data_IF_939553364600
#
_entry.id   IF_939553364600
#
_cell.length_a   1.000
_cell.length_b   1.000
_cell.length_c   1.000
_cell.angle_alpha   90.00
_cell.angle_beta   90.00
_cell.angle_gamma   90.00
#
_symmetry.space_group_name_H-M   'P 1'
#
loop_
_entity.id
_entity.type
_entity.pdbx_description
1 polymer ?
#
# COMPACT_ATOMS: atom_id res chain seq x y z
N UNK A 1 34.00 -11.20 2.50
CA UNK A 1 33.09 -11.99 4.01
C UNK A 1 32.35 -12.71 3.26
N UNK A 2 31.99 -14.12 3.84
CA UNK A 2 31.09 -15.22 3.39
C UNK A 2 29.84 -15.25 4.42
N UNK A 3 29.00 -15.27 4.20
CA UNK A 3 28.02 -15.46 5.24
C UNK A 3 27.87 -17.22 5.26
N UNK A 4 27.48 -17.34 6.89
CA UNK A 4 27.90 -18.67 7.21
C UNK A 4 27.33 -18.91 8.66
N UNK A 5 25.81 -19.95 8.66
CA UNK A 5 25.66 -20.36 10.06
C UNK A 5 25.80 -20.81 10.69
N UNK A 6 26.94 -21.71 11.00
CA UNK A 6 27.25 -22.39 11.52
C UNK A 6 28.47 -21.17 12.93
N UNK A 7 28.38 -20.00 12.25
CA UNK A 7 28.60 -19.30 13.46
C UNK A 7 27.56 -19.13 14.22
N UNK A 8 26.39 -19.11 14.12
CA UNK A 8 25.48 -18.73 14.89
C UNK A 8 25.37 -19.83 15.66
N UNK A 9 24.98 -20.80 15.55
CA UNK A 9 25.17 -22.35 16.16
C UNK A 9 26.41 -22.66 16.97
N UNK A 10 27.68 -21.72 17.00
CA UNK A 10 28.44 -21.16 17.66
C UNK A 10 28.06 -20.90 18.74
N UNK A 11 27.83 -19.69 18.62
CA UNK A 11 27.67 -18.80 19.63
C UNK A 11 26.07 -19.10 20.94
N UNK A 12 25.10 -19.69 20.04
CA UNK A 12 23.99 -20.37 20.70
C UNK A 12 24.97 -21.40 21.86
N UNK A 13 26.20 -22.36 21.45
CA UNK A 13 26.19 -23.00 22.43
C UNK A 13 27.38 -22.41 23.34
N UNK A 14 27.92 -21.79 22.97
CA UNK A 14 28.86 -20.82 24.28
C UNK A 14 27.42 -19.76 24.65
N UNK A 15 26.15 -19.54 24.52
CA UNK A 15 25.47 -18.70 25.40
C UNK A 15 24.97 -20.09 26.92
N UNK A 16 25.08 -21.09 26.28
CA UNK A 16 24.68 -22.38 26.87
C UNK A 16 25.34 -22.80 28.03
N UNK A 17 26.81 -22.87 27.63
CA UNK A 17 27.89 -23.55 28.56
C UNK A 17 28.26 -22.02 29.13
N UNK A 18 27.97 -20.98 29.03
CA UNK A 18 27.66 -19.90 29.90
C UNK A 18 26.80 -19.57 31.19
N UNK A 19 25.46 -19.46 30.57
CA UNK A 19 24.86 -19.13 31.84
C UNK A 19 24.22 -20.45 32.28
N UNK A 20 24.50 -21.84 31.64
CA UNK A 20 23.83 -23.18 32.24
C UNK A 20 22.83 -23.31 32.37
N UNK A 21 21.85 -22.68 31.30
CA UNK A 21 20.63 -23.08 30.83
C UNK A 21 20.88 -23.36 29.39
N UNK A 22 19.74 -24.11 28.67
CA UNK A 22 19.50 -24.29 27.30
C UNK A 22 19.23 -22.98 26.82
N UNK A 23 19.76 -22.46 25.11
CA UNK A 23 19.51 -21.55 24.75
C UNK A 23 18.02 -21.06 24.44
N UNK A 24 17.19 -22.15 24.23
CA UNK A 24 15.53 -21.75 24.13
C UNK A 24 15.04 -21.04 25.35
N UNK A 25 15.66 -21.19 27.14
CA UNK A 25 15.04 -21.38 27.97
C UNK A 25 16.21 -19.84 28.14
N UNK A 26 16.90 -19.65 27.89
CA UNK A 26 17.51 -18.38 27.96
C UNK A 26 17.04 -16.94 27.01
N UNK A 27 16.88 -17.29 25.84
CA UNK A 27 15.75 -16.29 24.94
C UNK A 27 14.76 -16.46 25.53
N UNK A 28 13.87 -16.90 26.15
CA UNK A 28 12.73 -17.15 26.73
C UNK A 28 12.60 -16.11 27.70
N UNK A 29 13.43 -16.51 28.98
CA UNK A 29 13.66 -15.66 30.21
C UNK A 29 14.11 -14.38 30.46
N UNK A 30 14.98 -14.19 29.17
CA UNK A 30 15.40 -12.68 28.88
C UNK A 30 15.46 -11.79 27.66
N UNK A 31 14.46 -12.34 26.87
CA UNK A 31 14.30 -11.67 26.17
C UNK A 31 12.52 -11.46 26.17
N UNK A 32 12.30 -12.81 25.74
CA UNK A 32 10.86 -12.95 25.22
C UNK A 32 9.69 -13.13 26.95
N UNK A 33 10.17 -13.02 27.46
CA UNK A 33 9.32 -12.97 28.96
C UNK A 33 9.36 -11.85 29.20
N UNK A 34 10.29 -10.60 29.20
CA UNK A 34 10.40 -9.21 29.76
C UNK A 34 9.64 -8.61 28.91
N UNK A 35 9.35 -9.05 27.48
CA UNK A 35 8.73 -8.53 26.30
C UNK A 35 7.41 -8.39 26.37
N UNK A 36 6.88 -9.56 27.22
CA UNK A 36 5.73 -10.08 27.36
C UNK A 36 4.62 -10.90 25.94
N UNK A 37 5.93 -11.25 25.42
CA UNK A 37 5.77 -12.11 23.65
C UNK A 37 5.10 -13.44 23.95
N UNK A 38 4.50 -13.62 25.07
CA UNK A 38 4.14 -14.98 25.33
C UNK A 38 3.32 -15.51 24.38
N UNK A 39 3.39 -15.55 23.35
CA UNK A 39 3.06 -16.32 21.73
C UNK A 39 4.32 -16.79 20.91
N UNK A 40 5.13 -15.96 21.44
CA UNK A 40 6.21 -16.70 20.41
C UNK A 40 7.14 -17.55 20.87
N UNK A 41 7.38 -19.04 20.09
CA UNK A 41 8.03 -19.58 20.14
C UNK A 41 8.82 -20.25 19.81
N UNK A 42 10.39 -20.58 20.36
CA UNK A 42 11.70 -21.01 19.61
C UNK A 42 11.73 -22.58 19.28
N UNK A 43 10.42 -23.25 19.59
CA UNK A 43 10.02 -24.77 19.30
C UNK A 43 8.62 -24.35 18.11
N UNK A 44 8.49 -25.64 17.91
CA UNK A 44 6.65 -25.53 17.39
C UNK A 44 5.93 -25.81 19.09
N UNK A 45 5.18 -24.66 18.59
CA UNK A 45 4.03 -24.18 19.50
C UNK A 45 3.39 -25.53 20.17
N UNK A 46 2.96 -25.19 21.67
CA UNK A 46 2.18 -26.45 21.93
C UNK A 46 1.23 -26.77 21.15
N UNK A 47 0.83 -28.72 21.35
CA UNK A 47 -0.10 -28.23 20.70
C UNK A 47 -1.54 -28.06 21.51
N UNK A 48 -2.78 -27.70 20.85
CA UNK A 48 -3.97 -27.08 20.45
C UNK A 48 -3.89 -25.53 20.86
N UNK A 49 -2.48 -24.52 20.72
CA UNK A 49 -2.48 -23.36 20.38
C UNK A 49 -2.92 -22.74 18.91
N UNK A 50 -4.62 -21.78 19.72
CA UNK A 50 -4.93 -21.55 18.46
C UNK A 50 -4.52 -20.07 17.41
N UNK A 51 -5.12 -20.05 16.07
CA UNK A 51 -4.09 -19.31 15.29
C UNK A 51 -3.07 -19.29 15.10
N UNK A 52 -2.41 -21.03 14.53
CA UNK A 52 -1.45 -21.19 13.89
C UNK A 52 -1.74 -21.86 12.63
N UNK A 53 -0.55 -21.51 11.73
CA UNK A 53 -0.71 -21.82 10.61
C UNK A 53 -0.11 -23.14 10.35
N UNK A 54 -0.63 -23.94 9.94
CA UNK A 54 -0.50 -25.28 9.46
C UNK A 54 0.19 -25.00 8.10
N UNK A 55 1.34 -25.42 7.86
CA UNK A 55 2.15 -25.41 6.43
C UNK A 55 1.36 -27.19 5.57
N UNK A 56 1.61 -26.99 4.17
CA UNK A 56 1.08 -27.70 3.40
C UNK A 56 2.20 -28.30 2.20
N UNK A 57 2.71 -29.12 1.58
CA UNK A 57 2.89 -29.81 0.62
C UNK A 57 2.25 -30.08 -0.42
N UNK A 58 2.78 -30.44 -1.38
CA UNK A 58 1.87 -31.42 -2.57
C UNK A 58 2.56 -32.66 -3.02
N UNK A 59 1.97 -33.82 -3.33
CA UNK A 59 2.19 -34.72 -4.10
C UNK A 59 2.27 -35.23 -5.18
N UNK A 60 3.06 -35.73 -6.19
CA UNK A 60 3.04 -35.72 -7.84
C UNK A 60 1.69 -35.52 -8.15
N UNK A 61 0.69 -36.35 -7.48
CA UNK A 61 -1.17 -36.23 -8.04
C UNK A 61 -1.50 -35.44 -7.22
N UNK A 62 -0.54 -33.83 -6.69
CA UNK A 62 -1.16 -32.31 -6.51
C UNK A 62 -2.07 -32.57 -5.26
N UNK A 63 -2.31 -34.02 -4.42
CA UNK A 63 -3.01 -34.05 -3.53
C UNK A 63 -2.09 -33.25 -2.33
N UNK A 64 -3.03 -32.24 -1.26
CA UNK A 64 -1.97 -32.25 -0.47
C UNK A 64 -2.36 -32.82 1.15
N UNK A 65 -0.60 -32.87 1.87
CA UNK A 65 0.07 -32.88 2.73
C UNK A 65 0.29 -32.41 3.76
N UNK A 66 0.23 -32.20 4.93
CA UNK A 66 0.19 -31.33 6.35
C UNK A 66 1.97 -31.51 6.42
N UNK A 67 2.49 -30.89 6.57
CA UNK A 67 4.34 -30.24 6.71
C UNK A 67 4.52 -30.68 8.34
N UNK A 68 4.61 -31.50 8.54
CA UNK A 68 5.36 -31.47 9.86
C UNK A 68 6.15 -30.00 10.27
N UNK A 69 6.66 -29.42 11.41
CA UNK A 69 7.89 -28.32 11.74
C UNK A 69 8.89 -28.85 11.31
N UNK A 70 10.13 -28.31 10.79
CA UNK A 70 11.44 -29.19 10.44
C UNK A 70 11.84 -29.90 11.90
N UNK A 71 11.64 -30.80 12.08
CA UNK A 71 12.48 -31.77 13.05
C UNK A 71 14.31 -31.62 13.21
N UNK A 72 14.89 -30.57 12.26
CA UNK A 72 16.27 -30.68 12.54
C UNK A 72 16.34 -29.35 13.04
N UNK A 73 15.29 -28.44 13.50
CA UNK A 73 15.16 -26.94 14.09
C UNK A 73 14.90 -27.47 15.68
N UNK A 74 14.63 -28.90 15.99
CA UNK A 74 13.81 -29.25 17.44
C UNK A 74 14.82 -29.52 18.18
N UNK A 75 16.34 -30.00 17.58
CA UNK A 75 17.28 -30.09 18.74
C UNK A 75 18.78 -29.88 17.81
N UNK A 76 19.25 -28.51 17.86
CA UNK A 76 19.64 -27.50 17.35
C UNK A 76 20.36 -27.15 16.08
N UNK A 77 20.01 -28.04 15.21
CA UNK A 77 20.41 -27.51 13.57
C UNK A 77 19.36 -26.48 13.46
N UNK A 78 19.98 -25.39 12.70
CA UNK A 78 19.29 -24.56 12.38
C UNK A 78 18.85 -23.36 13.42
N UNK A 79 18.45 -24.05 14.86
CA UNK A 79 17.85 -23.06 15.89
C UNK A 79 18.33 -21.50 15.49
N UNK A 80 19.90 -21.00 16.17
CA UNK A 80 20.16 -20.07 16.26
C UNK A 80 20.76 -19.56 14.96
N UNK A 81 20.34 -20.29 13.66
CA UNK A 81 20.40 -19.25 12.65
C UNK A 81 18.98 -19.23 11.82
N UNK A 82 17.93 -19.24 13.04
CA UNK A 82 16.94 -18.13 12.97
C UNK A 82 17.17 -17.26 13.22
N UNK A 83 18.27 -16.70 12.40
CA UNK A 83 18.26 -14.80 12.46
C UNK A 83 17.05 -14.16 12.68
N UNK A 84 16.87 -12.99 13.74
CA UNK A 84 15.73 -12.42 13.74
C UNK A 84 14.65 -11.84 12.59
N UNK A 85 13.87 -12.58 12.50
CA UNK A 85 12.87 -12.11 11.43
C UNK A 85 11.95 -11.23 12.58
N UNK A 86 11.69 -9.94 12.12
CA UNK A 86 10.56 -8.78 12.70
C UNK A 86 9.86 -8.78 11.67
N UNK A 87 8.56 -9.36 11.88
CA UNK A 87 7.55 -9.16 11.31
C UNK A 87 6.40 -8.11 11.49
N UNK A 88 6.22 -7.13 10.48
CA UNK A 88 5.11 -6.07 11.16
C UNK A 88 3.90 -5.92 10.16
N UNK A 89 2.66 -6.74 10.60
CA UNK A 89 1.56 -6.83 9.97
C UNK A 89 0.50 -5.35 10.18
N UNK A 90 0.21 -4.45 9.33
CA UNK A 90 -0.92 -2.90 10.08
C UNK A 90 -1.90 -3.62 9.01
N UNK A 91 -3.21 -3.29 9.28
CA UNK A 91 -4.48 -3.43 8.94
C UNK A 91 -5.22 -1.91 8.54
N UNK A 92 -4.13 -0.68 8.79
CA UNK A 92 -4.04 0.55 8.86
C UNK A 92 -2.96 1.69 8.12
N UNK A 93 -3.32 2.46 7.61
CA UNK A 93 -2.63 3.46 7.02
C UNK A 93 -2.68 4.67 7.70
N UNK A 94 -1.79 4.89 8.41
CA UNK A 94 -1.93 5.70 9.86
C UNK A 94 -1.39 7.14 8.65
N UNK A 95 -1.16 8.23 9.33
CA UNK A 95 -0.75 9.80 9.02
C UNK A 95 0.41 9.89 8.73
N UNK A 96 1.18 8.75 8.91
CA UNK A 96 3.02 8.06 8.68
C UNK A 96 3.19 6.13 8.50
N UNK A 97 4.38 6.33 8.23
CA UNK A 97 4.73 4.94 8.12
C UNK A 97 4.85 3.98 9.07
N UNK A 98 3.84 4.01 10.02
CA UNK A 98 3.74 3.09 11.75
C UNK A 98 4.66 2.04 11.63
N UNK A 99 4.36 1.31 10.37
CA UNK A 99 5.05 -0.02 10.69
C UNK A 99 6.41 0.02 10.14
N UNK A 100 6.46 0.80 9.50
CA UNK A 100 8.39 0.62 9.20
C UNK A 100 9.30 1.52 10.38
N UNK A 101 8.56 2.62 11.14
CA UNK A 101 9.15 2.92 12.24
C UNK A 101 9.04 2.11 13.89
N UNK A 102 8.15 1.14 13.97
CA UNK A 102 7.95 0.48 15.20
C UNK A 102 8.70 -0.70 14.49
N UNK A 103 9.55 -1.31 13.33
CA UNK A 103 10.47 -1.90 12.87
C UNK A 103 11.61 -1.93 12.99
N UNK A 104 11.70 -0.45 13.10
CA UNK A 104 13.29 0.29 12.81
C UNK A 104 13.18 0.41 14.19
N UNK A 105 12.55 1.33 15.47
CA UNK A 105 12.44 0.46 16.87
C UNK A 105 13.46 -0.56 17.28
N UNK A 106 12.21 -1.69 17.12
CA UNK A 106 12.83 -2.74 17.59
C UNK A 106 13.80 -3.43 16.85
N UNK A 107 14.17 -3.23 15.67
CA UNK A 107 15.47 -3.47 15.17
C UNK A 107 16.75 -2.46 16.19
N UNK A 108 16.26 -1.24 16.20
CA UNK A 108 17.54 -1.04 16.82
C UNK A 108 17.25 -1.08 18.36
N UNK A 109 16.87 -1.57 19.13
CA UNK A 109 16.82 -2.34 20.44
C UNK A 109 16.93 -3.81 20.17
N UNK A 110 16.71 -4.62 19.02
CA UNK A 110 17.73 -5.94 18.98
C UNK A 110 18.90 -5.76 18.28
N UNK A 111 19.87 -4.73 18.33
CA UNK A 111 20.68 -4.96 17.63
C UNK A 111 21.71 -3.45 18.76
N UNK A 112 21.06 -3.30 19.41
CA UNK A 112 21.45 -2.71 20.78
C UNK A 112 22.36 -1.29 20.51
N UNK A 113 21.50 -0.81 19.65
CA UNK A 113 22.10 0.68 19.14
C UNK A 113 22.28 1.91 20.69
N UNK A 114 23.41 2.09 20.88
CA UNK A 114 23.63 2.91 21.29
C UNK A 114 22.56 3.98 21.70
N UNK A 115 22.74 4.48 22.79
CA UNK A 115 21.47 5.31 23.00
C UNK A 115 21.16 6.69 22.61
N UNK A 116 22.90 7.19 21.96
CA UNK A 116 23.04 8.32 21.81
C UNK A 116 23.06 8.46 20.11
N UNK A 117 22.61 7.08 19.44
CA UNK A 117 22.70 7.00 18.05
C UNK A 117 21.41 6.69 17.83
N UNK A 118 20.17 6.40 18.81
CA UNK A 118 19.46 5.51 18.98
C UNK A 118 18.27 7.03 18.07
N UNK A 119 17.24 6.56 17.40
CA UNK A 119 16.23 6.86 16.77
C UNK A 119 15.07 8.09 17.33
N UNK A 120 14.45 9.02 16.85
CA UNK A 120 13.76 10.02 17.94
C UNK A 120 12.60 9.50 17.29
N UNK A 121 11.84 8.69 17.26
CA UNK A 121 10.54 7.88 16.77
C UNK A 121 9.35 8.85 16.71
N UNK A 122 8.59 9.40 18.04
CA UNK A 122 7.91 9.90 18.25
C UNK A 122 7.97 11.32 18.01
N UNK A 123 8.92 11.98 17.92
CA UNK A 123 8.86 13.18 17.49
C UNK A 123 9.09 12.80 16.08
N UNK A 124 9.93 12.62 15.33
CA UNK A 124 9.85 11.96 13.93
C UNK A 124 8.07 11.66 13.19
N UNK A 125 7.75 11.14 14.24
CA UNK A 125 6.13 10.75 13.78
C UNK A 125 5.51 11.95 14.39
N UNK A 126 5.60 12.62 14.77
CA UNK A 126 4.35 14.55 15.30
C UNK A 126 4.62 15.12 14.21
N UNK A 127 6.20 14.91 13.54
CA UNK A 127 6.69 16.13 12.42
C UNK A 127 5.92 15.72 10.87
N UNK A 128 6.29 14.43 10.94
CA UNK A 128 5.62 13.58 9.56
C UNK A 128 3.93 13.38 9.38
N UNK A 129 3.50 13.44 10.80
CA UNK A 129 1.67 13.50 10.91
C UNK A 129 1.74 15.16 10.60
N UNK A 130 2.55 16.08 10.63
CA UNK A 130 2.25 17.26 10.38
C UNK A 130 2.29 17.46 8.80
N UNK A 131 3.46 17.26 8.57
CA UNK A 131 3.77 17.36 6.57
C UNK A 131 2.85 16.22 5.72
N UNK A 132 2.64 15.22 6.27
CA UNK A 132 1.25 15.00 5.66
C UNK A 132 -0.16 15.33 5.70
N UNK A 133 -0.39 16.24 6.46
CA UNK A 133 -1.52 16.86 6.36
C UNK A 133 -1.70 18.02 5.85
N UNK A 134 -0.33 18.47 5.56
CA UNK A 134 -0.08 19.88 4.29
C UNK A 134 -0.50 19.51 2.97
N UNK A 135 -0.13 18.20 2.82
CA UNK A 135 -0.38 17.72 1.14
C UNK A 135 -1.75 18.35 0.52
N UNK A 136 -3.45 18.13 1.51
CA UNK A 136 -4.35 18.62 0.60
C UNK A 136 -4.53 19.39 0.54
N UNK A 137 -4.09 20.86 1.40
CA UNK A 137 -4.43 21.94 1.35
C UNK A 137 -3.47 22.84 0.41
N UNK A 138 -2.53 22.29 0.30
CA UNK A 138 -1.68 22.57 -0.63
C UNK A 138 -2.00 22.27 -2.32
N UNK A 139 -2.54 20.88 -2.29
CA UNK A 139 -3.04 20.50 -4.02
C UNK A 139 -4.03 21.01 -4.19
N UNK A 140 -4.99 22.03 -3.20
CA UNK A 140 -6.52 22.11 -3.38
C UNK A 140 -6.38 24.20 -3.75
N UNK A 141 -5.12 24.55 -3.25
CA UNK A 141 -4.64 25.74 -3.35
C UNK A 141 -3.60 25.64 -4.77
N UNK A 142 -2.84 24.71 -5.12
CA UNK A 142 -2.30 24.98 -6.25
C UNK A 142 -3.18 24.51 -7.71
N UNK A 143 -4.87 23.86 -7.11
CA UNK A 143 -5.22 23.81 -7.96
C UNK A 143 -6.37 25.07 -8.62
N UNK A 144 -6.18 26.01 -7.33
CA UNK A 144 -6.98 27.34 -7.35
C UNK A 144 -6.28 28.30 -8.25
N UNK A 145 -4.94 28.19 -7.42
CA UNK A 145 -4.15 29.47 -8.06
C UNK A 145 -3.62 28.75 -9.52
N UNK A 146 -3.73 27.82 -9.94
CA UNK A 146 -3.53 27.33 -11.72
C UNK A 146 -4.69 27.86 -12.35
N UNK A 147 -6.39 28.02 -11.88
CA UNK A 147 -7.10 27.38 -12.55
C UNK A 147 -7.71 29.24 -13.22
N UNK A 148 -8.31 28.48 -14.64
CA UNK A 148 -8.61 29.88 -15.26
C UNK A 148 -10.70 30.18 -15.00
N UNK A 149 -10.41 31.40 -14.42
CA UNK A 149 -11.83 31.83 -14.35
C UNK A 149 -12.65 32.36 -14.72
N UNK A 150 -14.03 31.96 -14.65
CA UNK A 150 -14.89 32.69 -16.01
C UNK A 150 -15.10 31.59 -17.15
N UNK A 151 -14.39 30.69 -17.39
CA UNK A 151 -14.81 29.59 -17.86
C UNK A 151 -16.28 29.05 -17.65
N UNK A 152 -16.66 28.14 -19.04
CA UNK A 152 -17.74 27.15 -18.86
C UNK A 152 -17.38 25.76 -19.64
N UNK A 153 -18.23 25.11 -18.98
CA UNK A 153 -18.15 23.32 -19.66
C UNK A 153 -18.81 23.94 -21.06
N UNK A 154 -19.13 22.42 -22.00
CA UNK A 154 -20.04 22.14 -22.90
C UNK A 154 -21.21 21.93 -22.31
N UNK A 155 -21.85 21.65 -23.16
CA UNK A 155 -23.54 20.77 -22.85
C UNK A 155 -22.72 19.20 -22.32
N UNK A 156 -23.35 18.93 -20.53
CA UNK A 156 -22.67 17.78 -20.23
C UNK A 156 -22.91 16.14 -21.08
N UNK A 157 -23.85 16.65 -21.76
CA UNK A 157 -24.27 15.04 -22.67
C UNK A 157 -23.29 14.91 -23.55
N UNK A 158 -22.55 15.99 -23.71
CA UNK A 158 -20.84 15.56 -24.68
C UNK A 158 -19.87 14.97 -24.14
N UNK A 159 -19.80 15.00 -23.00
CA UNK A 159 -18.86 14.26 -22.40
C UNK A 159 -18.95 12.91 -21.57
N UNK A 160 -20.67 12.25 -22.15
CA UNK A 160 -20.95 11.19 -21.59
C UNK A 160 -20.49 10.00 -22.82
N UNK A 161 -20.08 9.28 -22.39
CA UNK A 161 -19.37 7.77 -23.03
C UNK A 161 -18.51 6.93 -22.30
N UNK A 162 -17.68 6.40 -23.31
CA UNK A 162 -17.23 4.79 -22.66
C UNK A 162 -15.49 5.39 -23.63
N UNK A 163 -14.58 5.70 -22.78
CA UNK A 163 -13.49 5.74 -22.96
C UNK A 163 -12.46 4.75 -22.64
N UNK A 164 -12.03 4.53 -24.04
CA UNK A 164 -10.82 3.26 -23.85
C UNK A 164 -9.35 3.41 -23.82
N UNK A 165 -8.43 3.14 -23.48
CA UNK A 165 -7.00 3.09 -23.86
C UNK A 165 -6.65 2.52 -25.11
N UNK A 166 -5.75 2.65 -26.17
CA UNK A 166 -5.54 2.36 -27.07
C UNK A 166 -5.54 0.89 -27.17
N UNK A 167 -5.16 0.05 -26.29
CA UNK A 167 -4.46 -1.45 -26.20
C UNK A 167 -6.37 -1.64 -25.38
N UNK A 168 -6.91 -1.48 -25.21
CA UNK A 168 -8.24 -1.67 -24.69
C UNK A 168 -8.40 -2.47 -23.53
N UNK A 169 -7.67 -2.37 -22.33
CA UNK A 169 -7.36 -3.01 -21.27
C UNK A 169 -7.66 -2.49 -20.37
N UNK A 170 -8.21 -0.96 -20.21
CA UNK A 170 -8.49 0.21 -19.46
C UNK A 170 -9.63 1.18 -19.69
N UNK A 171 -10.54 1.80 -19.28
CA UNK A 171 -11.83 2.12 -19.52
C UNK A 171 -12.05 3.29 -18.78
N UNK A 172 -12.49 4.33 -19.08
CA UNK A 172 -13.34 5.16 -17.98
C UNK A 172 -14.49 5.13 -18.47
N UNK A 173 -15.62 5.19 -17.79
CA UNK A 173 -17.19 5.09 -18.35
C UNK A 173 -17.52 6.56 -17.57
N UNK A 174 -17.89 7.51 -18.27
CA UNK A 174 -18.91 8.56 -18.20
C UNK A 174 -20.42 9.03 -18.26
N UNK A 175 -20.84 8.70 -17.27
CA UNK A 175 -22.08 9.10 -16.98
C UNK A 175 -23.12 10.79 -16.74
N UNK A 176 -23.78 11.02 -16.83
CA UNK A 176 -24.62 11.89 -16.43
C UNK A 176 -25.57 11.33 -15.30
N UNK A 177 -25.90 11.96 -14.21
CA UNK A 177 -26.99 11.70 -13.37
C UNK A 177 -27.52 13.31 -12.38
N UNK A 178 -28.52 13.69 -13.15
CA UNK A 178 -29.09 14.95 -11.78
C UNK A 178 -28.87 15.96 -12.28
N UNK A 179 -28.04 15.86 -13.60
CA UNK A 179 -26.99 17.59 -14.16
C UNK A 179 -25.96 17.18 -13.44
N UNK A 180 -25.44 16.16 -13.21
CA UNK A 180 -23.57 15.84 -12.46
C UNK A 180 -23.10 15.26 -13.24
N UNK A 181 -21.82 15.11 -13.56
CA UNK A 181 -21.04 14.07 -13.83
C UNK A 181 -20.45 13.23 -13.14
N UNK A 182 -20.43 12.27 -13.41
CA UNK A 182 -19.58 11.43 -12.65
C UNK A 182 -18.57 10.67 -13.60
N UNK A 183 -17.35 10.23 -13.64
CA UNK A 183 -16.92 8.88 -13.78
C UNK A 183 -16.57 8.03 -13.45
N UNK A 184 -16.21 6.49 -13.76
CA UNK A 184 -15.98 5.18 -12.99
C UNK A 184 -15.25 4.45 -13.80
N UNK A 185 -14.15 4.47 -13.34
CA UNK A 185 -12.72 3.72 -12.92
C UNK A 185 -12.83 2.17 -13.61
N UNK A 186 -12.87 1.39 -14.72
CA UNK A 186 -13.00 0.11 -15.30
C UNK A 186 -15.07 0.29 -14.98
N UNK A 187 -15.84 1.10 -15.23
CA UNK A 187 -16.99 1.12 -15.42
C UNK A 187 -17.87 0.58 -13.96
N UNK A 188 -16.74 0.50 -12.66
CA UNK A 188 -16.61 -0.05 -11.62
C UNK A 188 -17.64 1.09 -10.65
N UNK A 189 -18.97 0.90 -10.03
CA UNK A 189 -19.47 1.96 -9.07
C UNK A 189 -18.82 1.66 -8.17
N UNK A 190 -17.59 1.12 -7.48
CA UNK A 190 -17.24 1.17 -6.25
C UNK A 190 -16.23 2.35 -6.72
N UNK A 191 -15.43 2.32 -8.25
CA UNK A 191 -14.83 3.37 -8.20
C UNK A 191 -15.66 4.53 -9.41
N UNK A 192 -16.77 5.11 -8.65
CA UNK A 192 -17.55 5.93 -9.04
C UNK A 192 -16.74 7.63 -8.36
N UNK A 193 -16.65 8.76 -9.11
CA UNK A 193 -16.41 9.28 -8.79
C UNK A 193 -17.10 11.20 -9.44
N UNK A 194 -17.40 12.03 -8.71
CA UNK A 194 -18.40 12.89 -9.19
C UNK A 194 -17.28 14.02 -10.09
N UNK A 195 -17.63 14.64 -10.76
CA UNK A 195 -16.79 15.48 -11.86
C UNK A 195 -17.25 16.74 -11.63
N UNK A 196 -16.65 17.82 -11.19
CA UNK A 196 -16.66 19.38 -10.76
C UNK A 196 -16.13 20.03 -12.02
N UNK A 197 -16.68 21.00 -12.02
CA UNK A 197 -16.52 21.66 -13.36
C UNK A 197 -15.17 22.45 -12.91
N UNK A 198 -13.41 22.47 -13.40
CA UNK A 198 -12.36 23.00 -12.97
C UNK A 198 -12.43 24.57 -14.04
N UNK A 199 -12.00 23.96 -15.61
CA UNK A 199 -12.09 24.87 -16.35
C UNK A 199 -11.90 24.36 -17.72
N UNK A 200 -12.70 25.10 -18.83
CA UNK A 200 -13.12 24.79 -19.92
C UNK A 200 -13.92 23.42 -20.09
N UNK A 201 -12.93 23.03 -20.67
CA UNK A 201 -13.58 21.29 -20.96
C UNK A 201 -12.86 20.22 -20.11
N UNK A 202 -12.08 20.93 -18.90
CA UNK A 202 -11.23 20.11 -17.78
C UNK A 202 -12.75 19.88 -16.57
N UNK A 203 -12.33 18.95 -15.69
CA UNK A 203 -13.19 18.65 -14.76
C UNK A 203 -12.21 18.25 -13.79
N UNK A 204 -12.43 18.33 -11.92
CA UNK A 204 -11.68 18.25 -11.27
C UNK A 204 -12.60 16.68 -10.51
N UNK A 205 -12.25 15.42 -10.43
CA UNK A 205 -12.82 14.50 -9.28
C UNK A 205 -12.29 14.35 -7.70
N UNK A 206 -11.37 15.49 -7.40
CA UNK A 206 -11.05 15.45 -6.26
C UNK A 206 -11.95 15.88 -4.75
N UNK A 207 -12.07 14.84 -4.27
CA UNK A 207 -12.96 14.82 -2.84
C UNK A 207 -12.03 15.33 -1.58
N UNK A 208 -12.74 15.64 -0.44
CA UNK A 208 -12.22 15.58 0.83
C UNK A 208 -11.01 14.56 1.05
N UNK A 209 -10.37 14.55 1.48
CA UNK A 209 -9.41 14.00 2.51
C UNK A 209 -9.75 12.64 3.20
N UNK A 210 -10.82 12.88 3.92
CA UNK A 210 -11.50 11.99 4.51
C UNK A 210 -11.68 11.10 3.66
N UNK A 211 -12.99 11.58 2.49
CA UNK A 211 -13.45 10.88 1.50
C UNK A 211 -12.98 10.02 0.41
N UNK A 212 -11.43 10.61 0.30
CA UNK A 212 -10.94 9.66 -0.46
C UNK A 212 -10.20 8.49 0.40
N UNK A 213 -10.00 9.16 1.63
CA UNK A 213 -9.83 7.83 2.29
C UNK A 213 -10.61 6.81 2.78
N UNK A 214 -11.57 7.09 3.58
CA UNK A 214 -12.88 6.49 3.36
C UNK A 214 -12.89 5.32 2.38
N UNK A 215 -12.40 6.07 0.75
CA UNK A 215 -12.36 5.08 -0.16
C UNK A 215 -11.26 4.34 -0.13
N UNK A 216 -10.50 4.26 0.74
CA UNK A 216 -9.13 3.28 0.56
C UNK A 216 -8.10 3.64 -0.69
N UNK A 217 -8.31 5.15 -1.06
CA UNK A 217 -8.36 5.95 -2.32
C UNK A 217 -6.02 6.22 -1.22
N UNK A 218 -5.29 6.23 -1.70
CA UNK A 218 -4.10 6.91 -1.26
C UNK A 218 -4.18 8.18 -1.31
N UNK A 219 -3.45 8.85 -0.05
CA UNK A 219 -3.68 10.27 0.01
C UNK A 219 -2.40 10.54 1.02
N UNK A 220 -0.96 11.51 -0.12
CA UNK A 220 -0.21 11.82 -0.26
C UNK A 220 0.96 12.20 -1.11
N UNK A 221 1.85 12.75 -0.86
CA UNK A 221 2.40 13.77 -1.74
C UNK A 221 2.81 13.54 -2.98
N UNK A 222 2.81 12.15 -3.22
CA UNK A 222 3.03 11.55 -4.83
C UNK A 222 1.96 11.85 -5.71
N UNK A 223 0.66 12.83 -5.50
CA UNK A 223 -0.51 13.45 -6.48
C UNK A 223 -0.34 14.49 -6.36
N UNK A 224 0.06 15.43 -7.36
CA UNK A 224 -0.05 16.64 -7.53
C UNK A 224 -1.44 16.60 -8.57
N UNK A 225 -1.30 18.52 -8.45
CA UNK A 225 -2.70 18.60 -9.35
C UNK A 225 -3.03 18.17 -10.38
N UNK A 226 -2.12 17.76 -11.70
CA UNK A 226 -2.57 17.27 -12.89
C UNK A 226 -3.60 15.91 -12.35
N UNK A 227 -2.75 14.92 -11.59
CA UNK A 227 -3.77 13.80 -11.03
C UNK A 227 -5.47 14.15 -10.91
N UNK A 228 -5.56 14.57 -10.65
CA UNK A 228 -6.53 15.32 -10.19
C UNK A 228 -7.83 15.53 -11.26
N UNK A 229 -7.07 16.20 -12.17
CA UNK A 229 -7.88 16.63 -13.87
C UNK A 229 -8.13 15.18 -14.74
N UNK A 230 -9.79 15.15 -14.63
CA UNK A 230 -10.09 15.00 -16.45
C UNK A 230 -10.13 15.66 -17.06
N UNK A 231 -9.12 15.46 -18.68
CA UNK A 231 -9.12 16.89 -19.29
C UNK A 231 -9.78 16.04 -20.66
N UNK A 232 -10.56 16.86 -20.94
CA UNK A 232 -11.47 16.41 -22.39
C UNK A 232 -11.26 17.44 -23.47
N UNK A 233 -10.90 16.92 -24.55
CA UNK A 233 -10.47 17.72 -25.64
C UNK A 233 -11.89 17.28 -26.84
N UNK A 234 -11.63 17.90 -27.94
CA UNK A 234 -12.33 17.39 -29.07
C UNK A 234 -11.53 17.13 -30.03
N UNK A 235 -11.94 16.30 -30.97
CA UNK A 235 -11.44 16.30 -32.61
C UNK A 235 -11.48 17.27 -33.65
N UNK A 236 -11.00 17.51 -34.68
CA UNK A 236 -11.45 18.55 -35.74
C UNK A 236 -12.72 18.07 -36.07
N UNK A 237 -13.56 16.85 -36.02
CA UNK A 237 -15.29 17.70 -35.67
C UNK A 237 -16.17 18.08 -35.05
N UNK A 238 -15.31 19.04 -33.83
CA UNK A 238 -15.37 19.91 -32.81
C UNK A 238 -16.41 18.69 -31.88
N UNK A 239 -16.65 17.44 -31.84
CA UNK A 239 -17.12 16.66 -30.43
C UNK A 239 -16.21 16.39 -29.79
N UNK A 240 -16.51 16.05 -28.49
CA UNK A 240 -15.82 15.80 -27.63
C UNK A 240 -15.43 13.90 -27.61
N UNK A 241 -14.25 13.53 -27.89
CA UNK A 241 -13.73 12.22 -28.15
C UNK A 241 -12.58 11.54 -27.47
N UNK A 242 -11.98 12.38 -26.87
CA UNK A 242 -10.74 12.01 -26.14
C UNK A 242 -10.71 12.36 -24.72
N UNK A 243 -10.15 11.49 -23.62
CA UNK A 243 -9.77 12.44 -22.26
C UNK A 243 -8.48 11.79 -21.83
N UNK A 244 -8.03 12.57 -21.64
CA UNK A 244 -6.77 13.13 -21.21
C UNK A 244 -6.69 12.74 -19.16
N UNK A 245 -5.74 11.64 -18.65
CA UNK A 245 -5.60 11.58 -17.20
C UNK A 245 -4.26 11.54 -16.77
N UNK A 246 -3.42 12.05 -15.94
CA UNK A 246 -1.97 12.21 -15.33
C UNK A 246 -2.19 10.96 -14.05
N UNK A 247 -2.16 9.77 -14.44
CA UNK A 247 -2.47 8.84 -13.74
C UNK A 247 -1.11 8.57 -12.55
N UNK A 248 -0.02 8.94 -13.28
CA UNK A 248 1.06 8.88 -12.41
C UNK A 248 2.28 10.24 -12.66
N UNK A 249 3.34 10.22 -11.85
CA UNK A 249 3.97 11.34 -11.63
C UNK A 249 4.98 10.70 -12.77
N UNK A 250 5.59 12.13 -13.40
CA UNK A 250 6.67 11.38 -14.97
C UNK A 250 6.44 10.37 -15.32
N UNK A 251 4.87 9.84 -15.73
CA UNK A 251 4.46 9.05 -16.87
C UNK A 251 3.59 9.89 -17.92
N UNK A 252 3.43 10.22 -18.74
CA UNK A 252 2.54 10.58 -19.91
C UNK A 252 1.39 10.46 -19.65
N UNK A 253 0.36 12.03 -19.54
CA UNK A 253 -1.22 11.36 -19.06
C UNK A 253 -1.71 9.85 -20.31
N UNK A 254 -2.27 9.75 -19.97
CA UNK A 254 -2.90 8.56 -20.60
C UNK A 254 -4.17 8.77 -21.57
N UNK A 255 -4.05 8.63 -22.43
CA UNK A 255 -4.97 9.16 -23.74
C UNK A 255 -6.04 7.93 -23.77
N UNK A 256 -7.29 8.62 -23.74
CA UNK A 256 -8.50 7.66 -23.75
C UNK A 256 -9.44 7.73 -25.10
N UNK A 257 -9.83 7.37 -25.85
CA UNK A 257 -10.85 7.44 -27.01
C UNK A 257 -12.22 7.07 -26.87
N UNK A 258 -12.91 7.98 -26.79
CA UNK A 258 -14.68 7.98 -26.52
C UNK A 258 -14.99 6.39 -27.88
N UNK A 259 -15.50 5.57 -27.25
CA UNK A 259 -15.92 4.61 -28.12
C UNK A 259 -17.52 4.57 -28.16
N UNK A 260 -18.14 4.91 -29.45
CA UNK A 260 -20.04 4.70 -29.32
C UNK A 260 -20.34 3.92 -29.33
N UNK A 261 -21.23 3.51 -28.40
CA UNK A 261 -22.08 2.47 -27.54
C UNK A 261 -22.31 1.16 -29.21
N UNK A 262 -22.26 1.43 -30.08
CA UNK A 262 -23.17 0.54 -31.43
C UNK A 262 -21.95 -0.02 -31.53
N UNK A 263 -20.41 -0.27 -31.41
CA UNK A 263 -19.65 -0.53 -31.77
C UNK A 263 -18.90 -1.66 -31.59
N UNK A 264 -18.96 -2.52 -29.85
CA UNK A 264 -18.55 -2.78 -29.02
C UNK A 264 -19.25 -4.72 -29.39
N UNK A 265 -20.32 -4.80 -29.72
CA UNK A 265 -20.43 -6.12 -29.98
C UNK A 265 -20.15 -7.14 -31.48
N UNK A 266 -18.77 -6.91 -31.43
CA UNK A 266 -18.33 -7.82 -32.12
C UNK A 266 -16.25 -8.13 -31.89
N UNK A 267 -16.19 -8.20 -30.63
CA UNK A 267 -14.65 -8.72 -30.20
C UNK A 267 -15.34 -9.79 -28.95
#
# INVERSE_FOLDING_TARGET
MSYNNLAYNLAGYIIEEVSGISWFEFVQSRILGPLGLARTYLRPPPSGTQNVTQCYNEFDDASIVPISGSKAGQDWFAGPSGGAVIVFLSNSLALNDVPDWVGQLILEELLQVPELERNYYIEVARTSVAENLKWYPAVVRELDEARKNGTSPRELTEYVGTYWDNIHVFKIVVDLEENKLYWRLQGLDSEKFPLEHYENDTFTWLLSRNELSRRGRWVGSGQGPAFWKAIFQCSDCGCIDKLYWAHDTGIPPVELTKVESNKLSSY
#
